data_IF_359233141479
#
_entry.id   IF_359233141479
#
_cell.length_a   1.000
_cell.length_b   1.000
_cell.length_c   1.000
_cell.angle_alpha   90.00
_cell.angle_beta   90.00
_cell.angle_gamma   90.00
#
_symmetry.space_group_name_H-M   'P 1'
#
loop_
_entity.id
_entity.type
_entity.pdbx_description
1 polymer ?
#
# COMPACT_ATOMS: atom_id res chain seq x y z
N UNK A 1 -12.06 5.24 7.55
CA UNK A 1 -11.20 4.45 6.66
C UNK A 1 -9.65 3.90 7.68
N UNK A 2 -9.50 3.04 7.14
CA UNK A 2 -8.39 2.71 7.66
C UNK A 2 -7.27 2.78 6.51
N UNK A 3 -6.04 3.41 7.35
CA UNK A 3 -4.70 3.69 6.25
C UNK A 3 -3.96 2.54 7.07
N UNK A 4 -2.82 1.74 6.10
CA UNK A 4 -2.24 1.04 6.40
C UNK A 4 -0.53 1.26 5.92
N UNK A 5 -0.84 2.53 5.47
CA UNK A 5 0.97 3.00 5.10
C UNK A 5 1.10 3.90 5.54
N UNK A 6 1.74 4.73 6.57
CA UNK A 6 1.99 5.97 6.94
C UNK A 6 3.64 5.99 7.99
N UNK A 7 4.08 7.28 7.60
CA UNK A 7 5.27 7.04 7.90
C UNK A 7 5.18 8.49 9.27
N UNK A 8 4.31 8.07 10.35
CA UNK A 8 4.31 8.91 11.26
C UNK A 8 4.84 9.11 12.52
N UNK A 9 5.72 7.72 12.94
CA UNK A 9 6.50 8.23 13.57
C UNK A 9 7.77 8.87 14.03
N UNK A 10 7.96 9.37 14.86
CA UNK A 10 8.85 10.75 14.65
C UNK A 10 10.19 10.12 14.83
N UNK A 11 10.54 11.09 13.77
CA UNK A 11 12.57 10.48 13.89
C UNK A 11 13.29 9.05 13.49
N UNK A 12 12.21 8.56 13.01
CA UNK A 12 12.72 7.09 12.75
C UNK A 12 13.19 6.82 10.87
N UNK A 13 12.36 7.84 10.07
CA UNK A 13 12.46 7.77 8.33
C UNK A 13 12.42 8.95 8.53
N UNK A 14 12.00 9.55 6.55
CA UNK A 14 12.06 10.43 5.89
C UNK A 14 10.13 10.95 6.39
N UNK A 15 9.78 10.60 7.08
CA UNK A 15 8.41 10.81 7.74
C UNK A 15 8.38 11.66 8.50
N UNK A 16 7.67 11.83 9.91
CA UNK A 16 7.48 12.98 10.87
C UNK A 16 9.16 13.46 11.61
N UNK A 17 9.59 14.44 11.94
CA UNK A 17 10.97 14.42 12.28
C UNK A 17 11.23 14.55 13.78
N UNK A 18 9.11 15.11 14.19
CA UNK A 18 9.44 15.33 15.67
C UNK A 18 7.68 15.07 16.04
N UNK A 19 7.30 14.65 17.49
CA UNK A 19 6.49 14.22 18.33
C UNK A 19 5.21 15.50 17.77
N UNK A 20 5.52 16.72 17.72
CA UNK A 20 4.97 18.06 17.33
C UNK A 20 4.01 17.59 15.99
N UNK A 21 5.05 17.17 15.02
CA UNK A 21 4.52 16.97 13.81
C UNK A 21 3.69 15.85 13.78
N UNK A 22 4.01 14.62 14.38
CA UNK A 22 3.39 13.15 13.84
C UNK A 22 1.98 13.74 14.98
N UNK A 23 1.94 14.52 16.01
CA UNK A 23 0.60 15.04 16.44
C UNK A 23 -0.41 15.40 15.63
N UNK A 24 -0.22 16.69 14.62
CA UNK A 24 -0.30 16.99 13.22
C UNK A 24 -0.90 16.39 12.37
N UNK A 25 -0.04 15.19 11.49
CA UNK A 25 -0.32 14.75 10.99
C UNK A 25 -1.59 13.76 11.58
N UNK A 26 -1.44 12.81 12.79
CA UNK A 26 -2.84 12.91 12.71
C UNK A 26 -4.33 12.88 12.97
N UNK A 27 -3.86 14.80 13.63
CA UNK A 27 -4.91 15.19 13.42
C UNK A 27 -5.51 15.45 11.90
N UNK A 28 -4.80 15.64 10.95
CA UNK A 28 -5.25 16.12 9.37
C UNK A 28 -5.55 14.22 9.05
N UNK A 29 -5.18 13.16 9.46
CA UNK A 29 -5.72 12.08 9.08
C UNK A 29 -6.96 11.83 9.94
N UNK A 30 -7.63 12.13 11.05
CA UNK A 30 -8.26 12.34 11.08
C UNK A 30 -9.11 13.14 10.71
N UNK A 31 -9.24 14.71 10.71
CA UNK A 31 -10.21 14.99 9.62
C UNK A 31 -10.07 14.79 7.71
N UNK A 32 -9.40 13.93 7.28
CA UNK A 32 -9.59 12.98 6.44
C UNK A 32 -10.47 11.47 6.44
N UNK A 33 -10.97 11.59 7.52
CA UNK A 33 -11.39 10.65 8.04
C UNK A 33 -10.91 9.08 8.33
N UNK A 34 -9.64 9.07 8.42
CA UNK A 34 -8.87 7.96 9.01
C UNK A 34 -9.32 7.62 10.57
N UNK A 35 -9.73 6.82 11.01
CA UNK A 35 -9.94 6.10 12.38
C UNK A 35 -8.90 5.38 12.92
N UNK A 36 -8.04 4.31 12.33
CA UNK A 36 -7.15 3.89 12.36
C UNK A 36 -5.52 3.91 11.38
N UNK A 37 -4.55 3.59 11.95
CA UNK A 37 -3.36 3.99 11.12
C UNK A 37 -2.54 3.07 11.76
N UNK A 38 -1.78 2.12 10.47
CA UNK A 38 -0.38 1.25 10.90
C UNK A 38 1.06 2.00 10.89
N UNK A 39 1.71 2.08 11.23
CA UNK A 39 2.98 3.23 11.20
C UNK A 39 3.78 1.96 11.24
N UNK A 40 3.96 2.47 9.72
CA UNK A 40 5.04 1.54 8.69
C UNK A 40 6.42 2.46 8.75
N UNK A 41 7.26 3.05 9.31
CA UNK A 41 8.14 3.37 9.02
C UNK A 41 9.18 2.44 7.90
N UNK A 42 10.54 2.81 7.55
CA UNK A 42 11.54 2.06 6.57
C UNK A 42 11.95 1.49 7.67
N UNK A 43 12.11 -0.02 6.79
CA UNK A 43 13.47 -0.75 7.35
C UNK A 43 14.00 -1.05 6.01
N UNK A 44 15.28 -0.06 5.81
CA UNK A 44 16.56 -0.06 4.98
C UNK A 44 17.49 -0.17 5.18
N UNK A 45 18.30 -1.37 5.18
CA UNK A 45 19.78 -2.08 5.30
C UNK A 45 20.71 -0.87 5.39
N UNK A 46 21.42 -0.37 6.43
CA UNK A 46 22.19 0.62 5.87
C UNK A 46 21.74 2.00 6.29
N UNK A 47 20.99 2.21 5.81
CA UNK A 47 20.00 3.52 6.11
C UNK A 47 19.02 3.93 7.00
N UNK A 48 17.93 3.16 7.46
CA UNK A 48 17.19 2.77 8.46
C UNK A 48 17.00 2.14 9.18
N UNK A 49 17.69 1.94 10.30
CA UNK A 49 17.76 0.63 10.99
C UNK A 49 16.70 0.30 11.91
N UNK A 50 15.60 0.18 11.75
CA UNK A 50 14.56 0.01 12.78
C UNK A 50 13.94 -1.52 12.34
N UNK A 51 13.89 -1.50 13.89
CA UNK A 51 13.58 -3.02 14.52
C UNK A 51 11.72 -3.39 15.17
N UNK A 52 11.58 -3.96 14.92
CA UNK A 52 9.79 -4.50 15.62
C UNK A 52 10.19 -4.02 16.83
N UNK A 53 11.38 -4.12 17.85
CA UNK A 53 11.37 -3.14 19.38
C UNK A 53 10.88 -2.13 19.02
N UNK A 54 12.08 -1.27 18.41
CA UNK A 54 12.03 0.04 18.61
C UNK A 54 10.66 1.04 17.40
N UNK A 55 10.28 0.00 16.88
CA UNK A 55 8.93 0.44 16.23
C UNK A 55 8.05 0.37 17.13
N UNK A 56 7.73 -0.89 17.67
CA UNK A 56 6.60 -1.32 19.17
C UNK A 56 6.58 -0.14 19.81
N UNK A 57 7.78 -0.09 20.31
CA UNK A 57 7.77 1.29 21.49
C UNK A 57 7.31 2.47 21.21
N UNK A 58 7.85 3.08 19.72
CA UNK A 58 7.57 4.22 19.57
C UNK A 58 5.87 4.93 18.99
N UNK A 59 5.84 3.16 18.37
CA UNK A 59 3.91 3.44 18.27
C UNK A 59 3.05 3.48 19.81
N UNK A 60 3.44 2.92 20.93
CA UNK A 60 2.87 3.19 22.16
C UNK A 60 3.56 4.49 22.92
N UNK A 61 4.76 5.28 22.53
CA UNK A 61 4.71 6.39 22.79
C UNK A 61 3.56 7.40 22.25
N UNK A 62 3.38 7.56 20.86
CA UNK A 62 2.95 8.24 20.20
C UNK A 62 1.47 7.98 20.60
N UNK A 63 0.75 6.74 20.62
CA UNK A 63 -0.29 6.65 20.93
C UNK A 63 -1.28 7.37 22.56
N UNK A 64 0.20 7.27 23.66
CA UNK A 64 -0.29 8.27 24.80
C UNK A 64 -0.51 9.45 24.11
N UNK A 65 0.67 9.91 23.38
CA UNK A 65 0.56 11.60 22.93
C UNK A 65 -0.57 11.65 22.39
N UNK A 66 -1.20 10.99 21.68
CA UNK A 66 -2.35 11.29 20.68
C UNK A 66 -3.64 11.01 21.92
N UNK A 67 -3.87 10.44 22.75
CA UNK A 67 -4.84 9.93 23.52
C UNK A 67 -4.78 11.56 24.92
N UNK A 68 -3.85 11.72 25.30
CA UNK A 68 -3.47 12.75 26.10
C UNK A 68 -3.85 14.20 25.23
N UNK A 69 -3.79 14.11 23.79
CA UNK A 69 -4.34 15.36 23.13
C UNK A 69 -5.45 14.93 22.57
N UNK A 70 -6.00 14.40 22.77
CA UNK A 70 -7.47 14.04 22.60
C UNK A 70 -7.85 13.63 20.69
N UNK A 71 -7.01 12.95 20.44
CA UNK A 71 -6.64 13.19 18.91
C UNK A 71 -7.06 11.46 18.64
N UNK A 72 -8.15 11.00 18.07
CA UNK A 72 -8.80 9.82 18.08
C UNK A 72 -8.80 9.05 16.78
N UNK A 73 -7.25 8.43 17.03
CA UNK A 73 -6.77 7.91 16.08
C UNK A 73 -5.92 6.73 16.61
N UNK A 74 -6.36 5.35 16.08
CA UNK A 74 -5.72 4.45 16.93
C UNK A 74 -4.55 3.89 16.01
N UNK A 75 -3.63 3.60 16.62
CA UNK A 75 -2.33 3.29 15.94
C UNK A 75 -2.18 1.36 15.79
N UNK A 76 -1.51 1.17 15.02
CA UNK A 76 -0.69 -0.17 14.59
C UNK A 76 0.16 -0.37 14.54
N UNK A 77 1.36 -1.30 14.61
CA UNK A 77 2.31 -1.77 14.40
C UNK A 77 2.39 -2.15 13.26
N UNK A 78 3.93 -1.72 12.52
CA UNK A 78 4.35 -2.84 11.04
C UNK A 78 5.19 -1.95 10.43
N UNK A 79 5.42 -1.81 9.20
CA UNK A 79 7.27 -1.75 8.69
C UNK A 79 6.81 -1.31 6.84
N UNK A 80 7.45 -0.51 6.77
CA UNK A 80 7.71 -0.22 4.86
C UNK A 80 8.89 -1.31 4.79
N UNK A 81 9.10 -2.27 4.44
CA UNK A 81 10.49 -3.42 4.55
C UNK A 81 10.95 -3.44 2.84
N UNK A 82 11.93 -2.58 2.54
CA UNK A 82 12.81 -2.89 1.43
C UNK A 82 13.49 -4.05 1.12
N UNK A 83 13.06 -4.50 0.17
CA UNK A 83 13.56 -6.00 -0.25
C UNK A 83 14.48 -6.43 0.66
N UNK A 84 15.16 -8.07 0.74
CA UNK A 84 16.04 -8.01 1.20
C UNK A 84 16.27 -9.75 1.06
N UNK A 85 17.46 -10.60 0.78
CA UNK A 85 17.68 -11.86 0.22
C UNK A 85 17.28 -12.66 1.70
N UNK A 86 17.18 -12.31 2.75
CA UNK A 86 17.02 -12.56 4.23
C UNK A 86 15.67 -12.07 5.02
N UNK A 87 15.02 -11.61 4.29
CA UNK A 87 13.65 -11.33 4.67
C UNK A 87 12.62 -12.14 5.36
N UNK A 88 12.64 -13.49 4.68
CA UNK A 88 12.03 -14.88 5.06
C UNK A 88 12.34 -14.89 6.97
N UNK A 89 13.77 -14.82 7.15
CA UNK A 89 14.33 -15.38 8.16
C UNK A 89 13.59 -14.42 9.27
N UNK A 90 14.21 -12.90 8.51
CA UNK A 90 14.00 -11.79 9.78
C UNK A 90 12.42 -11.69 10.07
N UNK A 91 11.71 -11.89 9.01
CA UNK A 91 10.23 -11.56 9.29
C UNK A 91 9.76 -12.90 10.64
N UNK A 92 10.16 -14.36 10.39
CA UNK A 92 9.88 -14.99 11.10
C UNK A 92 10.59 -15.51 12.48
N UNK A 93 11.88 -14.45 12.40
CA UNK A 93 12.34 -14.46 13.80
C UNK A 93 12.13 -13.31 14.67
N UNK A 94 10.60 -12.66 13.86
CA UNK A 94 9.83 -10.96 14.60
C UNK A 94 11.08 -9.60 14.91
N UNK A 95 12.28 -10.06 13.85
CA UNK A 95 13.17 -9.18 14.09
C UNK A 95 12.76 -7.53 13.20
N UNK A 96 11.96 -8.03 12.04
CA UNK A 96 10.99 -6.99 11.15
C UNK A 96 9.08 -7.52 11.64
N UNK A 97 8.88 -6.40 11.77
CA UNK A 97 7.25 -6.48 12.14
C UNK A 97 6.09 -6.81 10.95
N UNK A 98 5.11 -7.33 11.04
CA UNK A 98 4.39 -7.40 10.01
C UNK A 98 3.14 -6.49 10.63
N UNK A 99 2.30 -6.10 9.80
CA UNK A 99 0.83 -5.15 9.82
C UNK A 99 0.08 -5.53 11.49
N UNK A 100 0.10 -5.33 12.19
CA UNK A 100 -0.55 -5.71 13.46
C UNK A 100 -0.27 -7.03 13.99
N UNK A 101 0.85 -8.05 13.56
CA UNK A 101 1.41 -9.40 13.85
C UNK A 101 0.28 -9.79 13.28
N UNK A 102 -0.52 -9.76 12.28
CA UNK A 102 -0.94 -10.38 11.33
C UNK A 102 0.27 -11.20 10.26
N UNK A 103 -0.41 -12.00 9.03
CA UNK A 103 0.69 -12.55 8.18
C UNK A 103 1.17 -11.65 7.14
N UNK A 104 0.76 -10.34 6.68
CA UNK A 104 0.28 -9.28 5.85
C UNK A 104 2.06 -8.22 6.44
N UNK A 105 2.70 -8.23 5.36
CA UNK A 105 3.12 -7.01 5.37
C UNK A 105 3.52 -6.18 4.39
N UNK A 106 3.77 -4.89 4.42
CA UNK A 106 4.35 -4.42 3.17
C UNK A 106 5.71 -4.66 2.70
N UNK A 107 6.26 -4.67 1.96
CA UNK A 107 7.10 -4.75 0.80
C UNK A 107 7.23 -4.21 -0.38
N UNK A 108 8.45 -3.50 0.14
CA UNK A 108 8.81 -2.19 -1.04
C UNK A 108 9.84 -2.49 -1.80
N UNK A 109 9.60 -2.51 -3.02
CA UNK A 109 10.71 -3.01 -4.41
C UNK A 109 11.45 -1.74 -4.42
N UNK A 110 12.89 -1.74 -4.62
CA UNK A 110 13.46 -0.20 -5.07
C UNK A 110 13.13 0.24 -6.10
N UNK A 111 12.94 1.69 -6.22
CA UNK A 111 12.25 2.42 -7.27
C UNK A 111 12.69 2.48 -8.53
N UNK A 112 14.01 2.41 -8.39
CA UNK A 112 14.64 2.58 -9.83
C UNK A 112 15.35 1.17 -10.70
N UNK A 113 15.22 -0.02 -9.83
CA UNK A 113 15.87 -1.09 -10.27
C UNK A 113 14.94 -2.19 -9.88
N UNK A 114 14.39 -2.92 -11.03
CA UNK A 114 13.73 -4.18 -10.54
C UNK A 114 14.67 -5.17 -9.95
N UNK A 115 14.06 -5.82 -8.88
CA UNK A 115 15.20 -6.39 -8.08
C UNK A 115 15.55 -7.52 -8.84
N UNK A 116 16.36 -8.95 -9.13
CA UNK A 116 16.68 -10.13 -9.11
C UNK A 116 15.93 -10.59 -8.14
N UNK A 117 14.94 -12.08 -9.14
CA UNK A 117 14.73 -12.87 -8.26
C UNK A 117 13.15 -12.49 -7.56
N UNK A 118 12.97 -11.35 -7.49
CA UNK A 118 11.94 -10.88 -6.46
C UNK A 118 10.36 -11.80 -6.21
N UNK A 119 10.45 -12.44 -7.90
CA UNK A 119 9.27 -13.52 -7.38
C UNK A 119 9.13 -14.44 -6.82
N UNK A 120 10.68 -15.20 -6.98
CA UNK A 120 10.96 -16.60 -6.53
C UNK A 120 11.43 -15.95 -4.23
N UNK A 121 11.80 -14.73 -4.30
CA UNK A 121 11.66 -14.24 -2.97
C UNK A 121 9.87 -14.25 -2.45
N UNK A 122 9.14 -13.95 -3.12
CA UNK A 122 7.60 -13.60 -3.04
C UNK A 122 7.00 -14.66 -3.06
N UNK A 123 7.47 -15.83 -3.46
CA UNK A 123 7.40 -17.59 -3.62
C UNK A 123 7.24 -18.32 -2.20
N UNK A 124 8.82 -17.82 -1.74
CA UNK A 124 9.23 -18.42 -0.64
C UNK A 124 8.54 -17.34 0.85
N UNK A 125 8.49 -16.03 0.62
CA UNK A 125 7.67 -15.48 1.40
C UNK A 125 5.97 -15.96 2.10
N UNK A 126 5.28 -16.13 0.67
CA UNK A 126 4.05 -17.30 0.59
C UNK A 126 4.13 -18.42 1.32
N UNK A 127 4.89 -19.17 0.88
CA UNK A 127 5.65 -20.93 1.53
C UNK A 127 5.85 -20.91 2.88
N UNK A 128 6.00 -19.61 3.59
CA UNK A 128 6.22 -19.48 4.91
C UNK A 128 5.16 -18.64 5.50
N UNK A 129 4.35 -18.90 4.86
CA UNK A 129 2.36 -18.15 5.37
C UNK A 129 2.84 -16.70 5.33
N UNK A 130 3.67 -16.04 5.05
CA UNK A 130 3.60 -14.48 4.83
C UNK A 130 2.84 -14.11 3.85
N UNK A 131 2.08 -13.00 3.68
CA UNK A 131 1.77 -12.16 2.54
C UNK A 131 1.95 -10.79 2.41
N UNK A 132 3.01 -11.02 1.42
CA UNK A 132 3.56 -9.74 1.11
C UNK A 132 2.27 -9.04 0.12
N UNK A 133 2.03 -7.30 0.31
CA UNK A 133 1.99 -6.31 -0.05
C UNK A 133 2.79 -5.75 -0.73
N UNK A 134 2.94 -5.61 -2.14
CA UNK A 134 3.74 -4.86 -2.50
C UNK A 134 3.53 -3.14 -2.67
N UNK A 135 4.07 -2.43 -1.90
CA UNK A 135 4.19 -0.59 -2.17
C UNK A 135 3.99 -0.16 -3.11
N UNK A 136 2.98 0.95 -3.51
CA UNK A 136 3.01 1.54 -4.65
C UNK A 136 3.44 0.84 -5.63
N UNK A 137 3.30 -0.03 -6.46
CA UNK A 137 4.08 -0.48 -7.63
C UNK A 137 3.98 0.12 -8.99
N UNK A 138 2.94 1.55 -9.01
CA UNK A 138 2.64 2.45 -10.08
C UNK A 138 3.60 3.83 -9.62
N UNK A 139 4.65 3.34 -8.81
CA UNK A 139 5.84 4.46 -8.39
C UNK A 139 6.82 4.02 -8.91
N UNK A 140 7.18 2.90 -8.91
CA UNK A 140 8.50 2.11 -10.06
C UNK A 140 8.66 2.41 -11.65
N UNK A 141 10.11 3.02 -10.99
CA UNK A 141 10.35 3.92 -12.62
C UNK A 141 10.73 2.48 -13.54
N UNK A 142 10.88 1.37 -13.27
CA UNK A 142 10.83 0.02 -14.13
C UNK A 142 9.69 -0.56 -14.08
N UNK A 143 8.21 -0.43 -13.87
CA UNK A 143 7.29 -1.14 -14.03
C UNK A 143 6.46 -0.69 -15.80
N UNK A 144 7.64 -0.26 -16.54
CA UNK A 144 7.19 0.33 -17.96
C UNK A 144 7.57 -0.95 -18.75
N UNK A 145 8.94 -1.61 -18.63
CA UNK A 145 9.06 -2.62 -19.12
C UNK A 145 9.14 -3.65 -18.20
N UNK A 146 8.52 -3.73 -17.26
CA UNK A 146 8.40 -4.82 -16.59
C UNK A 146 7.09 -5.05 -15.64
N UNK A 147 6.25 -4.45 -16.25
CA UNK A 147 4.71 -4.38 -15.93
C UNK A 147 4.70 -6.34 -14.88
N UNK A 148 4.81 -7.04 -16.08
CA UNK A 148 4.35 -8.84 -16.26
C UNK A 148 5.07 -9.11 -14.92
N UNK A 149 6.09 -8.76 -14.06
CA UNK A 149 6.38 -8.83 -13.09
C UNK A 149 5.65 -8.74 -11.99
N UNK A 150 4.93 -7.03 -11.65
CA UNK A 150 3.57 -7.14 -11.10
C UNK A 150 2.65 -8.10 -11.30
N UNK A 151 2.47 -8.56 -12.57
CA UNK A 151 0.93 -9.01 -12.54
C UNK A 151 1.14 -11.07 -11.68
N UNK A 152 2.43 -11.39 -12.40
CA UNK A 152 3.07 -12.56 -11.84
C UNK A 152 3.31 -12.55 -9.76
N UNK A 153 3.52 -11.48 -9.83
CA UNK A 153 3.55 -11.62 -8.24
C UNK A 153 1.83 -11.59 -7.58
N UNK A 154 1.25 -10.61 -7.83
CA UNK A 154 -0.13 -10.88 -7.68
C UNK A 154 -0.66 -12.09 -8.10
N UNK A 155 -0.53 -12.60 -9.08
CA UNK A 155 -0.99 -14.67 -9.45
C UNK A 155 -0.37 -15.35 -7.95
N UNK A 156 0.68 -15.02 -8.34
CA UNK A 156 1.75 -15.92 -7.22
C UNK A 156 1.65 -15.91 -5.70
N UNK A 157 0.11 -14.24 -5.17
CA UNK A 157 -0.72 -14.43 -3.78
C UNK A 157 -0.28 -13.08 -3.48
N UNK A 158 0.86 -12.06 -3.59
CA UNK A 158 0.62 -10.72 -3.10
C UNK A 158 -0.24 -10.37 -2.91
N UNK A 159 -0.41 -9.17 -2.38
CA UNK A 159 -1.82 -8.42 -2.68
C UNK A 159 -0.82 -6.49 -3.32
N UNK A 160 -1.67 -6.21 -3.82
CA UNK A 160 -1.01 -4.61 -4.15
C UNK A 160 -1.96 -3.29 -3.56
N UNK A 161 -1.23 -2.55 -3.55
CA UNK A 161 -1.45 -1.34 -2.26
C UNK A 161 -0.79 -0.40 -3.57
N UNK A 162 -2.10 0.34 -3.85
CA UNK A 162 -1.59 1.92 -4.52
C UNK A 162 -1.82 3.13 -3.28
N UNK A 163 -0.43 4.02 -3.79
CA UNK A 163 -0.88 5.45 -2.82
C UNK A 163 -1.68 6.17 -3.42
N UNK A 164 -2.68 6.70 -2.41
CA UNK A 164 -3.47 7.35 -2.57
C UNK A 164 -3.46 8.75 -3.67
N UNK A 165 -2.46 9.73 -3.15
CA UNK A 165 -1.96 10.79 -4.11
C UNK A 165 -1.14 10.27 -5.23
N UNK A 166 -0.93 8.95 -5.81
CA UNK A 166 -0.80 8.46 -6.98
C UNK A 166 -2.23 8.44 -7.75
N UNK A 167 -3.53 8.33 -6.95
CA UNK A 167 -4.90 8.09 -7.30
C UNK A 167 -5.30 9.49 -8.19
N UNK A 168 -4.89 10.89 -6.78
CA UNK A 168 -5.37 11.97 -7.17
C UNK A 168 -4.56 12.69 -8.18
N UNK A 169 -3.38 12.16 -8.36
CA UNK A 169 -2.31 12.63 -9.32
C UNK A 169 -1.12 13.40 -9.00
N UNK A 170 -1.03 13.70 -8.05
CA UNK A 170 0.35 14.66 -7.01
C UNK A 170 1.33 13.98 -7.74
N UNK A 171 1.48 12.35 -8.25
CA UNK A 171 2.88 11.60 -8.59
C UNK A 171 2.89 11.65 -10.08
N UNK A 172 2.42 12.67 -10.32
CA UNK A 172 2.26 12.49 -12.39
C UNK A 172 1.69 11.67 -12.75
N UNK A 173 1.91 11.85 -14.41
CA UNK A 173 1.46 11.01 -15.19
C UNK A 173 1.59 9.42 -15.64
N UNK A 174 2.84 9.39 -14.99
CA UNK A 174 3.12 7.79 -15.20
C UNK A 174 2.36 7.07 -13.84
N UNK A 175 2.29 7.80 -12.89
CA UNK A 175 2.22 6.69 -11.65
C UNK A 175 0.40 6.64 -11.69
N UNK A 176 -0.30 7.90 -12.53
CA UNK A 176 -1.59 8.27 -12.37
C UNK A 176 -2.21 6.98 -13.38
N UNK A 177 -1.50 6.82 -14.95
CA UNK A 177 -1.53 5.79 -15.55
C UNK A 177 -1.91 4.59 -15.27
N UNK A 178 -0.42 4.34 -14.50
CA UNK A 178 -0.55 2.41 -14.09
C UNK A 178 -1.10 2.43 -12.53
N UNK A 179 -1.81 3.41 -11.72
CA UNK A 179 -3.04 3.23 -11.13
C UNK A 179 -4.26 2.91 -11.83
N UNK A 180 -4.11 3.10 -12.78
CA UNK A 180 -5.50 3.07 -13.92
C UNK A 180 -5.55 1.96 -14.31
N UNK A 181 -4.78 1.39 -14.61
CA UNK A 181 -4.32 0.25 -15.26
C UNK A 181 -4.45 -0.78 -14.77
N UNK A 182 -4.04 -0.69 -13.09
CA UNK A 182 -3.78 -1.63 -12.22
C UNK A 182 -5.05 -1.94 -11.63
N UNK A 183 -5.72 -0.84 -11.60
CA UNK A 183 -7.64 -0.89 -10.81
C UNK A 183 -8.77 -1.24 -12.37
N UNK A 184 -8.38 -1.17 -13.75
CA UNK A 184 -8.94 -1.45 -14.86
C UNK A 184 -8.59 -3.46 -15.19
N UNK A 185 -7.39 -3.61 -14.80
CA UNK A 185 -7.10 -5.09 -14.74
C UNK A 185 -7.74 -5.92 -13.25
N UNK A 186 -7.93 -5.00 -12.61
CA UNK A 186 -8.72 -5.84 -11.08
C UNK A 186 -7.71 -6.36 -9.70
N UNK A 187 -6.79 -5.44 -10.23
CA UNK A 187 -5.12 -6.06 -9.09
C UNK A 187 -5.20 -5.30 -7.94
N UNK A 188 -5.53 -4.39 -8.12
CA UNK A 188 -5.28 -3.72 -6.59
C UNK A 188 -6.05 -3.96 -5.39
N UNK A 189 -5.75 -4.65 -3.91
CA UNK A 189 -6.43 -4.60 -3.45
C UNK A 189 -6.80 -3.99 -2.23
N UNK A 190 -5.84 -2.29 -1.95
CA UNK A 190 -6.10 -1.76 -1.25
C UNK A 190 -5.26 -0.68 -1.45
N UNK A 191 -5.83 0.82 -0.69
CA UNK A 191 -5.34 2.07 -0.95
C UNK A 191 -4.80 2.30 0.19
N UNK A 192 -3.91 3.29 0.71
CA UNK A 192 -3.35 3.67 1.53
C UNK A 192 -2.54 4.92 0.96
N UNK A 193 -2.39 6.12 2.31
CA UNK A 193 -2.12 6.78 2.75
C UNK A 193 -0.79 7.03 1.70
N UNK A 194 0.49 6.46 2.11
CA UNK A 194 2.11 6.75 2.35
C UNK A 194 2.10 8.09 2.52
N UNK A 195 1.76 8.43 3.82
CA UNK A 195 1.67 9.66 4.01
C UNK A 195 3.16 10.37 5.11
N UNK A 196 3.55 11.25 4.76
CA UNK A 196 4.95 11.53 5.06
C UNK A 196 4.77 13.26 5.88
N UNK A 197 3.86 13.66 6.08
CA UNK A 197 3.70 14.85 6.27
C UNK A 197 2.03 15.66 6.57
N UNK A 198 1.99 16.53 7.48
CA UNK A 198 0.75 17.16 7.50
C UNK A 198 0.51 18.38 6.34
N UNK A 199 0.92 18.65 5.17
CA UNK A 199 0.98 19.55 4.44
C UNK A 199 1.65 18.70 2.61
N UNK A 200 2.49 18.45 2.73
CA UNK A 200 2.97 17.78 1.84
C UNK A 200 2.63 16.48 2.03
N UNK A 201 2.39 15.32 0.71
CA UNK A 201 2.42 13.68 0.97
C UNK A 201 1.67 13.65 2.83
N UNK A 202 0.44 14.66 2.53
CA UNK A 202 -0.77 14.31 3.25
C UNK A 202 -1.44 13.59 2.89
N UNK A 203 -2.30 12.77 3.86
CA UNK A 203 -3.20 11.21 3.58
C UNK A 203 -3.91 11.31 2.06
N UNK A 204 -4.68 11.98 2.42
CA UNK A 204 -5.57 12.21 1.04
C UNK A 204 -6.74 11.23 0.44
N UNK A 205 -7.07 10.37 1.51
CA UNK A 205 -7.23 9.15 1.25
C UNK A 205 -8.79 8.95 0.93
N UNK A 206 -9.45 9.97 1.84
CA UNK A 206 -10.66 10.47 1.14
C UNK A 206 -11.01 10.72 -0.15
N UNK A 207 -10.31 11.95 -0.60
CA UNK A 207 -10.06 11.55 -2.00
C UNK A 207 -9.79 10.98 -2.89
N UNK A 208 -9.25 10.26 -2.76
CA UNK A 208 -8.64 8.87 -3.38
C UNK A 208 -10.14 7.99 -3.38
N UNK A 209 -10.57 7.64 -1.93
CA UNK A 209 -11.56 6.73 -2.51
C UNK A 209 -12.79 7.91 -3.01
N UNK A 210 -12.97 8.59 -3.02
CA UNK A 210 -14.20 9.18 -4.08
C UNK A 210 -14.35 9.30 -5.30
N UNK A 211 -12.91 9.46 -6.04
CA UNK A 211 -12.17 9.04 -6.99
C UNK A 211 -12.59 7.29 -7.52
N UNK A 212 -12.33 6.47 -6.83
CA UNK A 212 -12.96 5.30 -6.87
C UNK A 212 -14.18 5.06 -6.34
N UNK A 213 -14.71 5.80 -5.91
CA UNK A 213 -16.13 5.23 -5.96
C UNK A 213 -16.86 5.99 -7.43
N UNK A 214 -16.56 6.81 -7.64
CA UNK A 214 -17.17 7.20 -9.20
C UNK A 214 -16.25 6.11 -10.52
N UNK A 215 -15.28 5.48 -9.84
CA UNK A 215 -15.00 4.50 -11.16
C UNK A 215 -15.19 2.92 -11.36
N UNK A 216 -15.20 2.30 -9.58
CA UNK A 216 -15.57 1.46 -9.45
C UNK A 216 -16.77 0.91 -8.74
N UNK A 217 -17.36 1.91 -8.21
CA UNK A 217 -18.36 1.98 -6.89
C UNK A 217 -18.50 1.82 -6.09
N UNK A 218 -19.49 2.36 -4.88
CA UNK A 218 -19.38 2.70 -3.36
C UNK A 218 -18.50 1.37 -2.54
N UNK A 219 -19.24 0.15 -3.23
CA UNK A 219 -18.91 -1.09 -2.62
C UNK A 219 -17.31 -1.74 -2.46
N UNK A 220 -16.76 -1.55 -4.03
CA UNK A 220 -15.28 -1.37 -4.11
C UNK A 220 -14.09 -0.51 -3.78
N UNK A 221 -14.98 0.82 -3.34
CA UNK A 221 -14.34 1.41 -2.70
C UNK A 221 -13.81 1.50 -1.37
N UNK A 222 -14.51 0.91 -0.73
CA UNK A 222 -15.23 0.84 0.64
C UNK A 222 -14.12 -0.21 1.21
N UNK A 223 -14.09 -1.28 0.86
CA UNK A 223 -13.70 -2.36 0.34
C UNK A 223 -12.27 -2.47 0.07
N UNK A 224 -11.84 -1.43 -0.56
CA UNK A 224 -10.06 -0.60 -0.59
C UNK A 224 -9.64 -0.07 0.93
N UNK A 225 -10.50 0.57 1.09
CA UNK A 225 -9.96 0.87 2.46
C UNK A 225 -10.80 0.94 3.82
N UNK A 226 -11.25 -0.38 4.07
CA UNK A 226 -11.75 -0.31 5.06
C UNK A 226 -12.42 -2.10 5.17
N UNK A 227 -12.67 -2.59 4.70
CA UNK A 227 -13.02 -3.80 4.87
C UNK A 227 -11.49 -5.21 4.92
N UNK A 228 -11.09 -4.38 3.63
CA UNK A 228 -9.85 -5.70 3.27
C UNK A 228 -8.84 -5.39 4.65
N UNK A 229 -8.06 -3.80 4.52
CA UNK A 229 -7.33 -2.85 5.55
C UNK A 229 -7.60 -3.48 6.74
N UNK A 230 -9.46 -3.37 7.39
CA UNK A 230 -9.76 -4.43 8.23
C UNK A 230 -9.22 -6.01 8.60
N UNK A 231 -9.80 -6.35 7.43
CA UNK A 231 -9.35 -8.17 7.36
C UNK A 231 -7.66 -8.35 7.66
N UNK A 232 -6.76 -7.68 6.96
CA UNK A 232 -5.39 -7.70 6.95
C UNK A 232 -5.09 -7.17 8.65
N UNK A 233 -5.29 -6.19 9.31
CA UNK A 233 -5.03 -5.90 10.61
C UNK A 233 -5.96 -7.33 11.58
N UNK A 234 -6.73 -8.56 11.30
CA UNK A 234 -7.32 -9.46 11.80
C UNK A 234 -6.68 -10.56 11.58
N UNK A 235 -5.69 -10.74 10.84
CA UNK A 235 -5.28 -11.58 9.95
C UNK A 235 -6.36 -12.75 9.41
N UNK A 236 -7.51 -11.75 8.69
CA UNK A 236 -8.33 -12.96 8.14
C UNK A 236 -7.64 -12.97 6.80
N UNK A 237 -8.40 -14.29 6.19
CA UNK A 237 -7.87 -14.38 4.66
C UNK A 237 -8.45 -13.62 3.46
N UNK A 238 -7.84 -13.18 2.99
CA UNK A 238 -7.39 -12.32 1.77
C UNK A 238 -7.25 -13.46 0.23
N UNK A 239 -8.22 -13.41 -0.52
CA UNK A 239 -7.72 -13.74 -1.83
C UNK A 239 -7.06 -12.62 -2.81
N UNK A 240 -6.02 -12.35 -3.27
CA UNK A 240 -5.71 -11.43 -4.19
C UNK A 240 -6.46 -10.94 -4.74
N UNK A 241 -6.75 -9.36 -5.01
CA UNK A 241 -7.89 -9.36 -6.54
C UNK A 241 -7.35 -9.73 -7.56
N UNK A 242 -6.39 -10.17 -8.28
CA UNK A 242 -6.14 -10.21 -9.48
C UNK A 242 -6.32 -11.98 -9.81
N UNK A 243 -6.59 -12.84 -8.75
CA UNK A 243 -7.25 -14.07 -8.56
C UNK A 243 -8.64 -14.11 -8.39
N UNK A 244 -9.03 -13.10 -8.16
CA UNK A 244 -10.98 -13.31 -8.38
C UNK A 244 -11.75 -13.37 -10.13
N UNK A 245 -12.45 -13.93 -10.13
CA UNK A 245 -13.34 -13.55 -11.29
C UNK A 245 -13.73 -12.48 -11.78
N UNK A 246 -13.47 -11.63 -13.29
CA UNK A 246 -13.93 -10.47 -13.54
C UNK A 246 -15.51 -10.15 -13.06
N UNK A 247 -15.61 -9.44 -13.19
CA UNK A 247 -17.61 -9.15 -13.31
C UNK A 247 -17.46 -8.91 -14.56
N UNK A 248 -18.57 -9.34 -15.30
CA UNK A 248 -19.24 -9.54 -16.62
C UNK A 248 -19.03 -8.21 -17.25
N UNK A 249 -18.97 -7.51 -16.77
CA UNK A 249 -18.99 -5.69 -16.76
C UNK A 249 -17.81 -5.39 -17.58
N UNK A 250 -16.69 -6.13 -16.84
CA UNK A 250 -14.87 -5.40 -17.56
C UNK A 250 -14.73 -6.36 -18.84
N UNK A 251 -15.32 -7.80 -18.71
CA UNK A 251 -15.36 -8.07 -20.57
C UNK A 251 -15.50 -7.70 -20.93
N UNK A 252 -16.93 -6.96 -21.16
CA UNK A 252 -18.00 -6.30 -21.79
C UNK A 252 -16.72 -4.86 -22.72
N UNK A 253 -16.53 -4.27 -21.88
CA UNK A 253 -15.32 -3.32 -22.36
C UNK A 253 -14.11 -2.98 -22.83
N UNK A 254 -13.41 -4.38 -22.52
CA UNK A 254 -12.30 -4.81 -23.65
C UNK A 254 -12.44 -5.22 -24.72
N UNK A 255 -13.97 -5.97 -25.13
CA UNK A 255 -14.47 -6.71 -26.18
C UNK A 255 -14.29 -5.33 -27.24
N UNK A 256 -15.09 -4.53 -26.79
CA UNK A 256 -15.58 -2.99 -27.73
C UNK A 256 -14.34 -2.43 -27.75
N UNK A 257 -13.91 -1.91 -26.54
CA UNK A 257 -12.37 -1.27 -26.81
C UNK A 257 -11.22 -1.58 -28.24
N UNK A 258 -11.38 -3.37 -27.84
CA UNK A 258 -10.80 -4.00 -29.32
C UNK A 258 -11.23 -3.84 -30.28
N UNK A 259 -12.53 -4.37 -30.54
CA UNK A 259 -13.38 -3.77 -31.64
C UNK A 259 -13.15 -2.54 -32.15
N UNK A 260 -13.12 -1.30 -31.55
CA UNK A 260 -12.86 0.15 -31.74
C UNK A 260 -11.27 0.01 -32.61
N UNK A 261 -10.31 -0.29 -32.07
CA UNK A 261 -9.11 -0.39 -32.43
C UNK A 261 -8.71 -1.32 -33.58
N UNK A 262 -9.47 -2.11 -33.88
CA UNK A 262 -9.28 -2.76 -35.38
C UNK A 262 -10.28 -2.41 -36.08
N UNK A 263 -11.50 -1.19 -35.64
CA UNK A 263 -11.68 -0.89 -36.80
C UNK A 263 -11.92 0.87 -37.18
N UNK A 264 -11.08 1.18 -36.47
CA UNK A 264 -9.79 2.40 -36.46
C UNK A 264 -9.20 2.94 -37.10
N UNK A 265 -8.21 1.53 -37.66
CA UNK A 265 -6.90 1.08 -38.44
C UNK A 265 -7.32 1.52 -39.83
N UNK A 266 -8.16 2.57 -40.17
CA UNK A 266 -7.93 2.53 -41.64
C UNK A 266 -8.50 4.48 -41.66
N UNK A 267 -7.64 4.93 -42.52
CA UNK A 267 -7.83 6.03 -43.02
C UNK A 267 -7.48 8.07 -42.42
N UNK A 268 -6.40 8.32 -42.16
CA UNK A 268 -5.78 9.21 -43.00
C UNK A 268 -4.87 9.81 -42.43
#
# INVERSE_FOLDING_TARGET
MIDLHSHILPGLDDGSPDLATSVEMARVAVADGITHMACTPHIVSGLYANDAHIIKRQVSLLQRALDAANVSLQLFTGADVHIAPDLVEKISRGTIPTLNGSRYFLFEPPHHVLPPRIEELAARLIQAHFVPIITHPERLGWIAENYVVIENLNRLGCLIQLTADSIVGNFGPLATYYCGRLLDEGRVDIIASDCHGPRIRSPNLSKARELLERKLGREESDRMVLSRPRSILLNEYLSPAGNMEKPAKYLAEKKTGLLKRLMGGGLS
#
